data_IF_437657919664
#
_entry.id   IF_437657919664
#
_cell.length_a   1.000
_cell.length_b   1.000
_cell.length_c   1.000
_cell.angle_alpha   90.00
_cell.angle_beta   90.00
_cell.angle_gamma   90.00
#
_symmetry.space_group_name_H-M   'P 1'
#
loop_
_entity.id
_entity.type
_entity.pdbx_description
1 polymer ?
#
# COMPACT_ATOMS: atom_id res chain seq x y z
N UNK A 1 -4.33 26.87 -11.62
CA UNK A 1 -2.58 26.74 -11.04
C UNK A 1 -2.46 25.97 -9.66
N UNK A 2 -2.53 24.90 -9.38
CA UNK A 2 -2.99 24.32 -7.98
C UNK A 2 -1.50 23.79 -7.31
N UNK A 3 -1.49 24.04 -6.26
CA UNK A 3 0.11 23.84 -5.88
C UNK A 3 0.19 22.97 -5.51
N UNK A 4 1.18 21.60 -6.16
CA UNK A 4 1.75 20.48 -5.84
C UNK A 4 2.37 20.96 -4.42
N UNK A 5 1.82 19.78 -3.32
CA UNK A 5 2.30 19.92 -1.82
C UNK A 5 3.03 18.59 -1.93
N UNK A 6 4.31 18.27 -1.64
CA UNK A 6 4.99 17.57 -1.56
C UNK A 6 4.06 16.60 -0.31
N UNK A 7 3.82 15.63 -0.08
CA UNK A 7 3.48 15.01 0.90
C UNK A 7 4.58 14.63 1.67
N UNK A 8 4.29 15.22 2.83
CA UNK A 8 5.59 15.27 4.16
C UNK A 8 6.06 13.80 4.27
N UNK A 9 7.43 13.50 4.71
CA UNK A 9 8.10 12.16 4.98
C UNK A 9 7.98 11.76 6.17
N UNK A 10 7.04 11.92 7.19
CA UNK A 10 6.29 11.77 8.76
C UNK A 10 5.30 10.70 8.10
N UNK A 11 4.28 10.54 7.41
CA UNK A 11 3.32 9.54 6.85
C UNK A 11 3.52 7.94 6.72
N UNK A 12 4.85 7.82 7.47
CA UNK A 12 5.30 6.12 7.54
C UNK A 12 4.92 5.55 8.35
N UNK A 13 4.59 5.27 9.72
CA UNK A 13 5.25 5.12 10.67
C UNK A 13 3.92 3.92 11.10
N UNK A 14 2.97 4.42 10.81
CA UNK A 14 1.54 3.40 11.07
C UNK A 14 0.91 2.38 9.31
N UNK A 15 1.21 2.94 8.63
CA UNK A 15 1.02 2.19 7.40
C UNK A 15 2.36 1.05 7.37
N UNK A 16 3.14 1.20 8.37
CA UNK A 16 4.54 0.05 8.00
C UNK A 16 4.13 -1.19 8.39
N UNK A 17 3.81 -2.29 7.91
CA UNK A 17 3.46 -3.55 7.99
C UNK A 17 4.38 -3.98 9.40
N UNK A 18 5.38 -3.23 9.71
CA UNK A 18 6.82 -3.72 10.73
C UNK A 18 7.80 -4.43 9.87
N UNK A 19 9.21 -4.16 10.57
CA UNK A 19 10.27 -5.17 9.82
C UNK A 19 9.87 -5.98 9.00
N UNK A 20 9.28 -7.12 10.09
CA UNK A 20 9.10 -8.85 10.12
C UNK A 20 8.68 -8.73 8.39
N UNK A 21 7.68 -8.30 8.50
CA UNK A 21 6.49 -8.58 7.08
C UNK A 21 6.98 -8.25 6.06
N UNK A 22 8.19 -7.01 6.01
CA UNK A 22 9.13 -6.45 5.11
C UNK A 22 10.05 -7.26 4.86
N UNK A 23 10.86 -7.74 5.69
CA UNK A 23 12.14 -9.02 5.15
C UNK A 23 11.51 -9.58 4.63
N UNK A 24 10.18 -10.57 5.01
CA UNK A 24 9.82 -11.46 4.37
C UNK A 24 8.89 -11.02 2.73
N UNK A 25 8.41 -10.00 2.74
CA UNK A 25 8.10 -9.81 1.57
C UNK A 25 9.08 -9.31 0.44
N UNK A 26 10.29 -9.23 1.06
CA UNK A 26 12.21 -8.59 0.39
C UNK A 26 12.14 -9.99 -0.22
N UNK A 27 12.50 -11.17 0.48
CA UNK A 27 13.14 -12.19 0.11
C UNK A 27 12.15 -12.98 -0.75
N UNK A 28 10.57 -12.60 -0.32
CA UNK A 28 9.89 -13.42 -1.68
C UNK A 28 9.71 -12.86 -2.62
N UNK A 29 10.01 -11.52 -2.87
CA UNK A 29 10.18 -10.86 -4.34
C UNK A 29 11.85 -10.72 -4.53
N UNK A 30 12.71 -11.32 -4.02
CA UNK A 30 13.74 -11.79 -4.81
C UNK A 30 14.57 -10.05 -4.11
N UNK A 31 14.22 -9.38 -3.28
CA UNK A 31 14.98 -8.38 -3.33
C UNK A 31 14.60 -7.05 -4.05
N UNK A 32 13.98 -7.24 -4.88
CA UNK A 32 13.42 -5.72 -5.99
C UNK A 32 11.69 -6.00 -5.40
N UNK A 33 12.03 -4.72 -6.05
CA UNK A 33 10.61 -3.93 -6.24
C UNK A 33 9.65 -5.10 -7.32
N UNK A 34 8.50 -5.82 -6.72
CA UNK A 34 7.63 -6.61 -7.53
C UNK A 34 7.15 -5.98 -9.14
N UNK A 35 7.10 -4.61 -9.14
CA UNK A 35 6.74 -4.24 -10.29
C UNK A 35 7.73 -3.72 -11.07
N UNK A 36 9.05 -2.52 -10.77
CA UNK A 36 9.43 -2.00 -11.69
C UNK A 36 11.06 -3.12 -11.76
N UNK A 37 11.50 -4.19 -11.22
CA UNK A 37 12.07 -4.85 -11.11
C UNK A 37 13.57 -4.25 -10.77
N UNK A 38 13.64 -3.45 -9.63
CA UNK A 38 14.72 -2.56 -9.18
C UNK A 38 14.81 -2.88 -8.09
N UNK A 39 16.46 -3.32 -7.74
CA UNK A 39 16.86 -3.86 -6.34
C UNK A 39 16.94 -2.92 -4.92
N UNK A 40 16.62 -3.86 -4.20
CA UNK A 40 16.67 -2.80 -2.78
C UNK A 40 17.50 -1.99 -2.38
N UNK A 41 17.84 -0.84 -2.60
CA UNK A 41 18.89 0.00 -2.02
C UNK A 41 19.91 -0.56 -1.01
N UNK A 42 18.82 -0.77 0.44
CA UNK A 42 19.63 -0.95 1.19
C UNK A 42 19.95 -2.88 1.27
N UNK A 43 19.31 -3.53 0.67
CA UNK A 43 19.66 -4.81 0.39
C UNK A 43 21.16 -4.99 -0.47
N UNK A 44 21.36 -4.27 -1.22
CA UNK A 44 22.60 -3.96 -2.15
C UNK A 44 23.55 -3.71 -1.20
N UNK A 45 23.26 -2.43 -0.71
CA UNK A 45 24.43 -1.48 0.21
C UNK A 45 25.15 -3.14 1.43
N UNK A 46 24.13 -3.48 1.74
CA UNK A 46 24.70 -4.04 3.05
C UNK A 46 24.64 -5.40 2.92
N UNK A 47 23.88 -6.52 2.26
CA UNK A 47 24.14 -7.52 2.16
C UNK A 47 24.65 -8.45 0.78
N UNK A 48 24.27 -8.24 -0.39
CA UNK A 48 24.43 -8.76 -1.39
C UNK A 48 25.84 -8.31 -2.06
N UNK A 49 26.16 -6.61 -2.11
CA UNK A 49 27.39 -6.17 -3.03
C UNK A 49 26.11 -5.36 -4.32
N UNK A 50 27.10 -4.72 -5.12
CA UNK A 50 26.01 -3.96 -5.93
C UNK A 50 26.63 -3.61 -7.47
N UNK A 51 26.87 -4.86 -8.18
CA UNK A 51 27.80 -4.94 -9.72
C UNK A 51 26.96 -3.15 -10.11
N UNK A 52 28.42 -2.89 -11.35
CA UNK A 52 27.98 -1.61 -12.09
C UNK A 52 26.57 -1.92 -12.56
N UNK A 53 26.02 -0.75 -13.18
CA UNK A 53 24.67 -0.69 -13.97
C UNK A 53 23.40 -1.08 -13.19
N UNK A 54 23.79 -1.86 -12.16
CA UNK A 54 22.46 -2.10 -11.30
C UNK A 54 21.23 -0.83 -11.33
N UNK A 55 19.90 -0.98 -11.18
CA UNK A 55 19.30 0.39 -10.65
C UNK A 55 19.17 0.32 -9.24
N UNK A 56 18.94 0.65 -8.42
CA UNK A 56 18.86 0.36 -6.81
C UNK A 56 17.32 1.54 -6.66
N UNK A 57 16.62 0.98 -6.05
CA UNK A 57 15.11 2.01 -5.27
C UNK A 57 15.32 1.64 -4.19
N UNK A 58 14.85 2.73 -3.26
CA UNK A 58 14.24 2.26 -1.78
C UNK A 58 12.92 1.62 -1.59
N UNK A 59 13.04 0.52 -1.19
CA UNK A 59 12.00 -0.05 -1.65
C UNK A 59 10.67 -0.60 -0.38
N UNK A 60 9.20 -0.48 -0.23
CA UNK A 60 8.90 -0.56 1.19
C UNK A 60 8.16 -1.47 0.97
N UNK A 61 7.66 -2.22 1.87
CA UNK A 61 6.12 -3.41 1.93
C UNK A 61 4.92 -2.53 1.91
N UNK A 62 4.30 -3.16 1.05
CA UNK A 62 2.95 -1.88 0.87
C UNK A 62 1.89 -3.14 1.01
N UNK A 63 0.28 -2.45 2.13
CA UNK A 63 0.23 -3.75 2.27
C UNK A 63 -1.36 -3.70 1.11
N UNK A 64 -1.58 -4.59 0.55
CA UNK A 64 -2.81 -4.86 -0.56
C UNK A 64 -4.09 -4.27 -0.13
N UNK A 65 -4.56 -5.24 0.96
CA UNK A 65 -5.78 -4.65 1.88
C UNK A 65 -4.99 -4.03 2.96
N UNK A 66 -6.02 -3.10 3.37
CA UNK A 66 -5.44 -1.68 4.14
C UNK A 66 -5.78 -2.05 5.66
N UNK A 67 -4.08 -2.15 6.30
CA UNK A 67 -4.34 -2.94 7.84
C UNK A 67 -5.38 -2.31 8.55
N UNK A 68 -6.41 -1.08 8.73
CA UNK A 68 -7.71 -0.88 9.34
C UNK A 68 -8.78 -2.26 8.75
N UNK A 69 -8.51 -2.82 8.36
CA UNK A 69 -9.14 -4.25 7.97
C UNK A 69 -9.15 -5.21 8.85
N UNK A 70 -8.10 -5.18 9.54
CA UNK A 70 -7.59 -6.55 10.06
C UNK A 70 -7.83 -6.61 11.49
N UNK A 71 -7.79 -7.74 12.20
CA UNK A 71 -8.02 -7.79 13.44
C UNK A 71 -6.56 -7.35 14.43
N UNK A 72 -6.82 -5.92 14.90
CA UNK A 72 -6.02 -5.56 15.83
C UNK A 72 -5.47 -5.90 16.56
N UNK A 73 -4.43 -7.07 16.46
CA UNK A 73 -3.96 -7.72 17.81
C UNK A 73 -3.16 -6.86 18.83
N UNK A 74 -3.88 -6.09 19.44
CA UNK A 74 -2.80 -5.19 20.67
C UNK A 74 -3.28 -3.62 20.69
N UNK A 75 -4.59 -3.14 20.32
CA UNK A 75 -5.21 -1.69 20.74
C UNK A 75 -6.22 -2.60 21.02
N UNK A 76 -6.98 -1.63 22.21
CA UNK A 76 -8.55 -1.57 22.78
C UNK A 76 -9.04 -0.92 21.81
N UNK A 77 -9.96 -1.81 20.74
CA UNK A 77 -10.65 -1.37 19.65
C UNK A 77 -11.74 -1.50 20.29
N UNK A 78 -12.65 0.15 19.63
CA UNK A 78 -13.75 0.35 20.48
C UNK A 78 -15.13 -0.61 19.79
N UNK A 79 -16.15 -0.96 19.91
CA UNK A 79 -17.30 -1.78 19.73
C UNK A 79 -17.73 -0.70 17.99
N UNK A 80 -17.27 0.22 18.09
CA UNK A 80 -17.67 1.22 16.56
C UNK A 80 -16.76 0.32 15.58
N UNK A 81 -15.41 0.92 15.90
CA UNK A 81 -14.75 0.17 14.96
C UNK A 81 -14.53 -1.15 14.79
N UNK A 82 -15.01 -2.06 15.43
CA UNK A 82 -15.17 -3.44 15.23
C UNK A 82 -16.48 -4.28 14.15
N UNK A 83 -17.36 -2.99 14.63
CA UNK A 83 -18.68 -3.01 13.69
C UNK A 83 -18.60 -2.63 12.45
N UNK A 84 -17.99 -1.46 12.51
CA UNK A 84 -17.86 -0.81 11.35
C UNK A 84 -16.55 -1.39 9.91
N UNK A 85 -15.60 -2.59 10.94
CA UNK A 85 -15.03 -3.47 9.81
C UNK A 85 -15.76 -5.27 9.48
N UNK A 86 -16.28 -5.44 10.46
CA UNK A 86 -17.38 -6.53 10.41
C UNK A 86 -18.55 -6.42 9.12
N UNK A 87 -18.85 -4.61 9.14
CA UNK A 87 -20.06 -4.45 7.86
C UNK A 87 -19.56 -4.73 6.81
N UNK A 88 -17.70 -3.79 6.66
CA UNK A 88 -17.07 -3.75 5.48
C UNK A 88 -17.04 -5.39 4.83
N UNK A 89 -16.36 -6.02 5.73
CA UNK A 89 -16.67 -7.24 5.38
C UNK A 89 -17.62 -8.22 5.10
N UNK A 90 -18.53 -7.84 5.54
CA UNK A 90 -19.87 -8.72 5.30
C UNK A 90 -19.95 -7.70 3.55
N UNK A 91 -20.28 -6.65 3.80
CA UNK A 91 -20.39 -5.96 2.29
C UNK A 91 -19.46 -6.52 1.23
N UNK A 92 -17.91 -6.80 1.33
CA UNK A 92 -17.08 -7.60 0.66
C UNK A 92 -17.50 -9.12 -0.04
N UNK A 93 -18.11 -9.56 0.93
CA UNK A 93 -18.77 -11.20 0.80
C UNK A 93 -19.68 -11.23 0.22
N UNK A 94 -20.82 -9.91 0.60
CA UNK A 94 -22.40 -10.23 -0.35
C UNK A 94 -21.64 -9.40 -1.83
N UNK A 95 -21.37 -8.87 -1.98
CA UNK A 95 -20.90 -8.50 -3.38
C UNK A 95 -19.95 -8.93 -4.14
N UNK A 96 -18.99 -9.53 -3.52
CA UNK A 96 -17.48 -9.98 -3.81
C UNK A 96 -17.51 -11.46 -3.19
N UNK A 97 -18.57 -12.26 -2.94
CA UNK A 97 -18.33 -13.43 -2.38
C UNK A 97 -16.95 -14.63 -3.08
N UNK A 98 -17.16 -14.29 -4.20
CA UNK A 98 -16.06 -15.40 -4.93
C UNK A 98 -14.43 -14.97 -4.66
N UNK A 99 -14.14 -13.78 -3.29
CA UNK A 99 -13.02 -13.46 -3.38
C UNK A 99 -12.99 -13.35 -2.08
N UNK A 100 -14.18 -13.35 -0.97
CA UNK A 100 -13.97 -13.20 0.17
C UNK A 100 -15.07 -14.68 0.59
N UNK A 101 -14.39 -15.74 0.59
CA UNK A 101 -15.04 -17.02 0.92
C UNK A 101 -15.88 -16.78 2.69
N UNK A 102 -14.57 -16.52 3.68
CA UNK A 102 -14.65 -16.10 4.96
C UNK A 102 -14.22 -15.11 5.78
N UNK A 103 -15.12 -14.01 5.90
CA UNK A 103 -14.82 -12.98 6.14
C UNK A 103 -13.67 -12.67 7.71
N UNK A 104 -14.05 -13.44 8.35
CA UNK A 104 -13.23 -14.08 9.96
C UNK A 104 -12.01 -14.42 9.58
N UNK A 105 -11.70 -15.62 8.40
CA UNK A 105 -10.30 -15.63 8.13
C UNK A 105 -9.96 -14.46 6.93
N UNK A 106 -10.21 -14.15 6.52
CA UNK A 106 -9.69 -12.76 5.32
C UNK A 106 -9.36 -11.73 6.70
N UNK A 107 -10.28 -11.45 7.54
CA UNK A 107 -9.62 -9.97 8.60
C UNK A 107 -8.53 -10.76 9.39
N UNK A 108 -8.34 -11.92 9.68
CA UNK A 108 -7.16 -12.68 10.38
C UNK A 108 -5.53 -12.56 9.62
N UNK A 109 -5.95 -12.56 8.07
CA UNK A 109 -4.76 -12.68 7.34
C UNK A 109 -4.56 -11.34 6.62
N UNK A 110 -5.14 -10.35 6.97
CA UNK A 110 -4.55 -8.62 6.81
C UNK A 110 -3.29 -8.79 7.14
N UNK A 111 -2.48 -8.90 8.11
CA UNK A 111 -1.07 -9.00 8.52
C UNK A 111 -0.13 -9.84 7.95
N UNK A 112 -0.40 -10.76 6.73
CA UNK A 112 0.38 -11.48 6.13
C UNK A 112 0.83 -11.39 5.19
N UNK A 113 2.26 -12.27 4.65
CA UNK A 113 2.71 -11.97 3.50
C UNK A 113 2.10 -12.25 1.78
N UNK A 114 0.71 -12.96 1.99
CA UNK A 114 -0.41 -12.91 1.53
C UNK A 114 -0.87 -11.61 0.92
N UNK A 115 -1.04 -10.57 2.34
CA UNK A 115 -1.57 -9.34 1.69
C UNK A 115 -0.76 -8.12 1.77
N UNK A 116 0.60 -8.42 1.16
CA UNK A 116 1.37 -7.78 1.10
C UNK A 116 2.32 -7.65 -0.73
N UNK A 117 2.96 -6.51 -0.85
CA UNK A 117 4.05 -6.27 -2.25
C UNK A 117 4.94 -5.65 -1.50
N UNK A 118 6.39 -6.00 -2.07
CA UNK A 118 7.54 -5.09 -2.39
C UNK A 118 7.11 -3.99 -3.70
N UNK A 119 7.11 -2.88 -2.78
CA UNK A 119 6.61 -1.71 -4.12
C UNK A 119 8.02 -0.68 -3.83
N UNK A 120 8.53 0.27 -4.52
CA UNK A 120 9.27 1.22 -4.51
C UNK A 120 8.51 2.04 -4.49
N UNK A 121 9.03 3.47 -3.21
CA UNK A 121 8.12 4.52 -2.14
C UNK A 121 7.58 5.25 -3.31
N UNK A 122 7.96 5.44 -4.84
CA UNK A 122 6.67 6.36 -5.56
C UNK A 122 5.51 5.32 -5.51
N UNK A 123 5.79 4.36 -6.08
CA UNK A 123 4.87 3.28 -6.85
C UNK A 123 3.37 3.32 -5.20
N UNK A 124 4.75 2.86 -4.23
CA UNK A 124 3.68 2.44 -2.74
C UNK A 124 2.67 3.58 -2.63
N UNK A 125 2.74 4.58 -2.62
CA UNK A 125 1.78 6.04 -2.58
C UNK A 125 0.67 5.82 -3.35
N UNK A 126 1.00 5.58 -4.97
CA UNK A 126 -0.19 5.16 -5.46
C UNK A 126 -1.17 4.04 -5.26
N UNK A 127 -0.65 3.03 -4.81
CA UNK A 127 -0.81 1.98 -4.72
C UNK A 127 -2.06 1.77 -3.34
N UNK A 128 -1.24 2.43 -2.44
CA UNK A 128 -2.34 2.76 -0.67
C UNK A 128 -3.56 3.53 -1.04
N UNK A 129 -2.90 4.58 -1.94
CA UNK A 129 -4.03 5.76 -2.31
C UNK A 129 -4.91 5.07 -3.65
N UNK A 130 -5.05 3.97 -3.87
CA UNK A 130 -6.01 3.14 -5.20
C UNK A 130 -5.68 4.23 -6.53
N UNK A 131 -4.55 4.31 -6.44
CA UNK A 131 -4.43 5.23 -7.81
C UNK A 131 -3.67 4.49 -9.21
N UNK A 132 -3.04 3.16 -8.33
CA UNK A 132 -2.79 2.34 -8.92
C UNK A 132 -3.08 0.89 -8.47
N UNK A 133 -3.55 -0.43 -9.49
CA UNK A 133 -4.11 -1.44 -9.12
C UNK A 133 -3.65 -2.43 -10.06
N UNK A 134 -3.30 -3.51 -9.22
CA UNK A 134 -3.15 -4.62 -9.91
C UNK A 134 -4.57 -5.69 -10.76
N UNK A 135 -4.92 -6.11 -11.93
CA UNK A 135 -6.23 -7.06 -11.67
C UNK A 135 -5.39 -7.99 -12.50
N UNK A 136 -5.90 -9.39 -11.67
CA UNK A 136 -5.47 -10.64 -12.01
C UNK A 136 -5.74 -11.23 -13.39
N UNK A 137 -4.60 -11.77 -14.05
CA UNK A 137 -4.97 -12.31 -15.28
C UNK A 137 -5.18 -13.92 -15.40
N UNK A 138 -5.25 -14.56 -16.27
CA UNK A 138 -5.49 -16.58 -16.49
C UNK A 138 -3.86 -16.51 -16.00
N UNK A 139 -3.13 -16.10 -16.20
CA UNK A 139 -1.76 -16.94 -15.74
C UNK A 139 -1.39 -16.34 -13.89
N UNK A 140 -1.39 -17.15 -13.23
CA UNK A 140 -1.48 -17.44 -12.06
C UNK A 140 -0.44 -15.98 -11.70
N UNK A 141 0.95 -15.66 -12.25
CA UNK A 141 1.86 -14.82 -12.03
C UNK A 141 1.40 -13.57 -12.41
N UNK A 142 0.64 -13.18 -13.56
CA UNK A 142 0.07 -11.75 -14.05
C UNK A 142 -0.84 -11.46 -13.50
N UNK A 143 -0.65 -9.55 -13.91
CA UNK A 143 -1.87 -8.88 -13.32
C UNK A 143 -1.53 -7.37 -14.40
N UNK A 144 -2.76 -7.21 -14.98
CA UNK A 144 -2.93 -6.66 -15.88
C UNK A 144 -2.78 -4.85 -14.80
N UNK A 145 -2.16 -4.22 -15.29
CA UNK A 145 -1.69 -2.68 -14.65
C UNK A 145 -2.55 -1.64 -14.45
N UNK A 146 -3.06 -1.27 -13.63
CA UNK A 146 -4.44 -0.27 -14.22
C UNK A 146 -3.99 0.74 -12.95
N UNK A 147 -3.70 1.90 -13.91
CA UNK A 147 -3.64 3.28 -13.92
C UNK A 147 -4.80 3.91 -13.85
N UNK A 148 -5.05 4.59 -12.60
CA UNK A 148 -6.72 4.84 -12.34
C UNK A 148 -6.52 6.27 -11.77
N UNK A 149 -5.61 6.80 -12.17
CA UNK A 149 -5.35 8.50 -12.40
C UNK A 149 -3.73 8.52 -13.05
N UNK A 150 -3.96 9.80 -13.74
CA UNK A 150 -2.69 10.10 -14.44
C UNK A 150 -1.50 9.51 -14.07
N UNK A 151 -0.88 8.68 -14.89
CA UNK A 151 0.51 8.24 -14.76
C UNK A 151 1.55 9.33 -14.58
N UNK A 152 2.36 8.98 -13.63
CA UNK A 152 3.71 10.22 -13.48
C UNK A 152 4.22 10.38 -14.46
N UNK A 153 4.43 11.79 -14.97
CA UNK A 153 5.44 12.28 -16.45
C UNK A 153 6.64 11.74 -16.45
N UNK A 154 7.32 11.51 -15.34
CA UNK A 154 8.84 11.72 -15.01
C UNK A 154 9.36 10.13 -14.84
N UNK A 155 8.39 9.04 -15.32
CA UNK A 155 8.65 8.03 -15.42
C UNK A 155 8.83 7.65 -16.62
N UNK A 156 10.27 7.35 -16.90
CA UNK A 156 11.19 6.35 -17.96
C UNK A 156 10.06 4.99 -18.08
N UNK A 157 8.39 5.61 -17.89
CA UNK A 157 7.45 4.98 -18.77
C UNK A 157 8.25 4.16 -20.20
N UNK A 158 9.29 4.57 -20.67
CA UNK A 158 10.33 5.35 -21.99
C UNK A 158 10.36 2.99 -22.17
N UNK A 159 10.59 2.11 -21.34
CA UNK A 159 10.70 0.81 -20.80
C UNK A 159 9.69 0.19 -21.11
N UNK A 160 8.28 0.58 -20.68
CA UNK A 160 6.91 0.41 -20.59
C UNK A 160 6.37 0.92 -22.19
N UNK A 161 6.68 1.50 -22.74
CA UNK A 161 5.62 2.78 -24.00
C UNK A 161 6.62 2.04 -24.95
N UNK A 162 8.34 1.69 -24.70
CA UNK A 162 8.47 0.45 -26.03
C UNK A 162 8.88 -0.69 -26.59
N UNK A 163 8.10 -1.35 -25.00
CA UNK A 163 7.71 -2.63 -25.05
C UNK A 163 6.58 -2.61 -24.32
N UNK A 164 5.26 -3.13 -24.60
CA UNK A 164 4.34 -3.09 -24.36
C UNK A 164 3.21 -3.90 -22.95
N UNK A 165 4.14 -4.17 -21.93
CA UNK A 165 3.74 -4.76 -20.83
C UNK A 165 2.50 -3.65 -19.89
N UNK A 166 1.42 -4.46 -20.59
CA UNK A 166 0.10 -3.83 -20.32
C UNK A 166 0.11 -4.58 -18.86
N UNK A 167 1.02 -5.11 -18.22
CA UNK A 167 1.00 -6.11 -17.12
C UNK A 167 2.01 -6.59 -16.30
N UNK A 168 2.27 -6.53 -15.29
CA UNK A 168 2.98 -7.17 -14.62
C UNK A 168 3.03 -8.32 -14.43
N UNK A 169 4.62 -9.32 -14.51
CA UNK A 169 4.80 -10.54 -13.92
C UNK A 169 5.61 -10.40 -12.39
N UNK A 170 5.12 -11.23 -11.39
CA UNK A 170 5.47 -11.79 -9.95
C UNK A 170 6.43 -12.45 -10.14
N UNK A 171 7.81 -12.33 -10.08
CA UNK A 171 8.29 -13.68 -10.09
C UNK A 171 8.85 -14.09 -8.96
N UNK A 172 8.71 -15.28 -8.79
CA UNK A 172 8.50 -16.01 -7.45
C UNK A 172 10.20 -16.81 -7.27
N UNK A 173 10.62 -15.65 -6.32
CA UNK A 173 11.84 -16.66 -5.98
C UNK A 173 11.40 -17.90 -5.11
N UNK A 174 12.14 -18.83 -5.34
CA UNK A 174 12.43 -20.67 -4.77
C UNK A 174 12.26 -20.09 -3.01
N UNK A 175 11.09 -19.29 -2.67
CA UNK A 175 10.85 -19.36 -0.77
C UNK A 175 9.63 -19.53 -0.52
N UNK A 176 9.98 -20.70 0.42
CA UNK A 176 8.48 -21.02 1.21
C UNK A 176 7.41 -20.24 1.39
N UNK A 177 7.16 -18.75 1.15
CA UNK A 177 6.37 -17.91 1.33
C UNK A 177 5.54 -17.89 0.19
N UNK A 178 4.17 -17.30 0.86
CA UNK A 178 2.82 -17.04 -0.24
C UNK A 178 2.96 -16.33 -0.99
N UNK A 179 2.63 -16.31 -2.36
CA UNK A 179 2.45 -14.89 -3.26
C UNK A 179 1.73 -14.17 -2.56
N UNK A 180 1.84 -13.40 -3.06
CA UNK A 180 0.57 -11.89 -3.00
C UNK A 180 -0.91 -12.88 -3.58
N UNK A 181 -1.72 -12.39 -2.63
CA UNK A 181 -3.26 -13.15 -3.19
C UNK A 181 -3.75 -12.29 -4.08
N UNK A 182 -4.47 -12.90 -5.19
CA UNK A 182 -4.85 -12.55 -6.44
C UNK A 182 -6.21 -12.32 -5.53
N UNK A 183 -6.87 -12.59 -4.92
CA UNK A 183 -7.87 -12.35 -4.54
C UNK A 183 -8.02 -10.67 -3.84
N UNK A 184 -7.23 -10.74 -3.46
CA UNK A 184 -6.68 -9.56 -2.03
C UNK A 184 -6.26 -8.28 -3.62
N UNK A 185 -5.59 -8.16 -4.70
CA UNK A 185 -5.15 -7.93 -5.32
C UNK A 185 -6.24 -7.47 -6.05
N UNK A 186 -7.20 -8.10 -6.59
CA UNK A 186 -8.84 -8.26 -7.13
C UNK A 186 -9.66 -7.16 -6.18
N UNK A 187 -9.61 -7.33 -5.22
CA UNK A 187 -10.46 -6.46 -4.71
C UNK A 187 -10.10 -5.15 -4.18
N UNK A 188 -8.59 -4.90 -3.60
CA UNK A 188 -8.01 -3.54 -4.05
C UNK A 188 -8.45 -3.19 -5.56
N UNK A 189 -8.43 -3.48 -6.70
CA UNK A 189 -8.66 -3.21 -8.04
C UNK A 189 -10.48 -2.67 -7.79
N UNK A 190 -10.86 -3.88 -7.70
CA UNK A 190 -12.64 -3.00 -7.53
C UNK A 190 -13.05 -1.98 -6.21
N UNK A 191 -12.05 -1.82 -5.14
CA UNK A 191 -12.71 -0.90 -4.33
C UNK A 191 -12.01 0.34 -4.91
N UNK A 192 -11.17 0.11 -5.70
CA UNK A 192 -9.83 1.38 -6.50
C UNK A 192 -11.04 1.73 -7.58
N UNK A 193 -11.77 0.75 -8.55
CA UNK A 193 -12.52 1.44 -9.37
C UNK A 193 -13.72 2.27 -8.58
N UNK A 194 -14.40 1.07 -7.62
CA UNK A 194 -15.61 2.09 -7.29
C UNK A 194 -15.43 3.55 -6.78
N UNK A 195 -14.11 3.59 -5.97
CA UNK A 195 -13.73 5.04 -5.42
C UNK A 195 -13.43 5.90 -6.34
N UNK A 196 -13.31 5.54 -8.35
CA UNK A 196 -12.90 6.53 -9.30
C UNK A 196 -14.30 6.68 -9.60
N UNK A 197 -15.60 5.76 -9.73
CA UNK A 197 -16.69 5.89 -10.79
C UNK A 197 -17.70 6.09 -9.97
N UNK A 198 -17.57 6.19 -8.81
CA UNK A 198 -18.48 7.04 -8.01
C UNK A 198 -18.38 8.09 -7.38
N UNK A 199 -17.12 8.97 -7.76
CA UNK A 199 -16.48 9.99 -7.16
C UNK A 199 -16.37 9.80 -5.80
N UNK A 200 -16.85 8.92 -5.08
CA UNK A 200 -16.43 8.88 -3.44
C UNK A 200 -15.09 9.24 -2.91
N UNK A 201 -13.76 8.65 -3.62
CA UNK A 201 -12.80 8.78 -3.97
C UNK A 201 -12.19 10.51 -3.58
N UNK A 202 -12.85 11.67 -4.59
CA UNK A 202 -12.37 13.08 -4.66
C UNK A 202 -12.84 13.06 -3.35
N UNK A 203 -14.22 12.82 -2.91
CA UNK A 203 -14.90 13.60 -2.10
C UNK A 203 -14.29 13.11 -0.82
N UNK A 204 -13.58 11.84 -0.03
CA UNK A 204 -12.52 11.59 0.46
C UNK A 204 -11.39 12.25 0.51
N UNK A 205 -10.76 12.85 -0.50
CA UNK A 205 -9.51 13.47 -0.57
C UNK A 205 -10.19 14.81 -0.16
N UNK A 206 -10.69 15.38 -0.63
CA UNK A 206 -11.52 16.61 -0.32
C UNK A 206 -11.61 17.02 0.79
N UNK A 207 -12.46 16.04 1.73
CA UNK A 207 -12.44 16.41 3.06
C UNK A 207 -11.02 16.11 3.84
N UNK A 208 -10.42 14.56 3.88
CA UNK A 208 -9.05 14.98 4.37
C UNK A 208 -8.01 16.05 3.80
N UNK A 209 -8.13 16.64 2.72
CA UNK A 209 -7.06 17.93 2.54
C UNK A 209 -8.11 19.10 3.50
N UNK A 210 -9.42 19.41 3.75
CA UNK A 210 -10.43 20.19 4.56
C UNK A 210 -9.64 20.14 5.86
N UNK A 211 -9.51 18.49 5.99
CA UNK A 211 -9.39 18.42 8.06
C UNK A 211 -7.80 18.90 8.29
N UNK A 212 -6.70 18.58 7.39
CA UNK A 212 -5.51 18.88 7.29
C UNK A 212 -5.17 20.02 7.48
N UNK A 213 -5.68 20.88 6.71
CA UNK A 213 -5.99 22.51 6.48
C UNK A 213 -6.46 23.02 7.88
N UNK A 214 -7.74 22.60 8.50
CA UNK A 214 -8.66 22.79 9.37
C UNK A 214 -7.87 22.66 10.85
N UNK A 215 -6.64 21.59 10.96
CA UNK A 215 -6.44 21.32 12.33
C UNK A 215 -4.87 20.72 11.93
N UNK A 216 -3.74 21.58 11.58
CA UNK A 216 -2.56 21.36 11.42
C UNK A 216 -1.91 20.71 12.96
N UNK A 217 -2.65 20.93 14.50
CA UNK A 217 -2.11 20.37 15.24
C UNK A 217 -2.88 19.26 15.94
N UNK A 218 -3.73 18.65 15.75
CA UNK A 218 -4.67 17.12 15.89
C UNK A 218 -4.46 16.20 15.63
N UNK A 219 -4.72 14.97 16.39
CA UNK A 219 -3.83 14.02 16.06
C UNK A 219 -4.90 14.03 15.06
N UNK A 220 -4.05 12.86 13.64
CA UNK A 220 -4.71 12.75 13.08
C UNK A 220 -5.13 11.46 13.03
N UNK A 221 -6.46 10.79 12.44
CA UNK A 221 -7.22 9.50 12.96
C UNK A 221 -6.64 8.06 12.28
N UNK A 222 -5.84 8.59 10.98
CA UNK A 222 -4.75 7.59 10.47
C UNK A 222 -3.21 7.50 11.05
N UNK A 223 -3.11 7.75 12.42
CA UNK A 223 -2.61 7.86 12.96
C UNK A 223 -0.79 8.82 12.35
N UNK A 224 -1.24 9.05 11.66
CA UNK A 224 -0.09 9.97 11.00
C UNK A 224 1.11 10.96 11.95
N UNK A 225 0.35 11.29 12.64
CA UNK A 225 0.83 12.22 13.63
C UNK A 225 1.95 12.29 14.06
N UNK A 226 2.77 12.93 14.36
CA UNK A 226 4.05 13.45 14.84
C UNK A 226 4.04 13.70 16.26
N UNK A 227 3.70 12.83 16.98
CA UNK A 227 3.39 13.63 18.38
C UNK A 227 4.61 13.48 19.03
N UNK A 228 5.46 12.90 18.49
CA UNK A 228 7.27 13.22 19.01
C UNK A 228 7.42 15.39 19.10
N UNK A 229 7.09 15.47 17.60
CA UNK A 229 6.98 16.96 17.63
C UNK A 229 6.04 17.77 18.11
N UNK A 230 5.30 17.27 18.11
CA UNK A 230 3.94 18.12 19.25
C UNK A 230 4.08 18.07 20.45
N UNK A 231 4.39 17.08 21.01
CA UNK A 231 5.13 16.77 22.61
C UNK A 231 6.16 17.63 23.11
N UNK A 232 7.17 17.69 22.05
CA UNK A 232 8.57 18.50 22.20
C UNK A 232 8.24 19.95 22.22
N UNK A 233 7.28 20.47 20.85
CA UNK A 233 6.96 21.87 21.02
C UNK A 233 6.24 21.93 22.56
N UNK A 234 5.02 21.55 22.95
CA UNK A 234 4.41 21.85 23.89
C UNK A 234 5.20 21.62 25.30
N UNK A 235 6.25 20.87 25.49
CA UNK A 235 6.84 20.62 26.62
C UNK A 235 7.95 21.68 26.82
N UNK A 236 8.41 22.29 25.43
CA UNK A 236 9.42 23.12 25.47
C UNK A 236 9.20 24.76 25.08
N UNK A 237 7.39 25.00 25.34
CA UNK A 237 7.04 26.03 25.60
C UNK A 237 6.75 26.84 26.32
N UNK A 238 7.86 25.96 27.69
CA UNK A 238 7.73 26.59 29.32
C UNK A 238 9.08 26.20 29.96
N UNK A 239 10.17 27.00 29.29
CA UNK A 239 11.49 27.46 29.38
C UNK A 239 11.53 28.58 29.02
#
# INVERSE_FOLDING_TARGET
MLPTYALDANHHLLRDPGPLLRDLCLRRDGFQCAYRNLLDKHTAECKLGCAPGVKLSHTMCALILPFALGNNVGYMESEVTKHNKMAIWTALQRYFPSLVKNPTKAMESIYTVANALTLDCNLRSKFEGFRLAFLPRSSYAEFDICWLSDPPKDQDISRARNERHTFMRLKFHATNLPNPSREFLEIHYRIACILLYSNIGAAIEHELARNAMLHPRTIQSDGSTDLGNIVQEKLLTHI
#
